data_IF_036287668076
#
_entry.id   IF_036287668076
#
_cell.length_a   1.000
_cell.length_b   1.000
_cell.length_c   1.000
_cell.angle_alpha   90.00
_cell.angle_beta   90.00
_cell.angle_gamma   90.00
#
_symmetry.space_group_name_H-M   'P 1'
#
loop_
_entity.id
_entity.type
_entity.pdbx_description
1 polymer ?
#
# COMPACT_ATOMS: atom_id res chain seq x y z
N UNK A 1 15.81 -3.67 26.31
CA UNK A 1 16.66 -4.43 25.03
C UNK A 1 15.42 -4.18 24.34
N UNK A 2 16.30 -3.31 23.42
CA UNK A 2 15.17 -3.40 21.72
C UNK A 2 15.33 -4.18 21.38
N UNK A 3 14.04 -5.24 21.16
CA UNK A 3 13.97 -6.57 20.59
C UNK A 3 13.95 -6.22 19.57
N UNK A 4 15.00 -6.91 18.52
CA UNK A 4 15.46 -6.68 17.09
C UNK A 4 14.35 -6.29 16.17
N UNK A 5 14.19 -5.50 15.71
CA UNK A 5 12.52 -5.40 14.83
C UNK A 5 13.33 -5.98 14.03
N UNK A 6 12.44 -7.27 13.36
CA UNK A 6 11.90 -7.58 12.65
C UNK A 6 11.65 -6.84 11.31
N UNK A 7 12.93 -6.54 10.12
CA UNK A 7 12.79 -5.77 8.61
C UNK A 7 12.32 -6.75 7.55
N UNK A 8 12.55 -7.90 7.76
CA UNK A 8 12.29 -8.72 6.31
C UNK A 8 10.27 -9.26 6.53
N UNK A 9 10.04 -8.74 5.36
CA UNK A 9 8.38 -8.21 5.18
C UNK A 9 8.13 -9.31 4.06
N UNK A 10 8.77 -10.54 3.87
CA UNK A 10 7.89 -11.58 3.44
C UNK A 10 7.33 -12.41 3.90
N UNK A 11 6.56 -13.51 3.75
CA UNK A 11 5.71 -14.45 4.30
C UNK A 11 6.33 -15.06 5.13
N UNK A 12 7.46 -15.35 5.21
CA UNK A 12 8.47 -16.24 6.26
C UNK A 12 8.11 -15.56 7.78
N UNK A 13 7.79 -14.33 7.94
CA UNK A 13 7.42 -13.79 9.34
C UNK A 13 5.73 -13.16 9.08
N UNK A 14 4.94 -13.79 8.46
CA UNK A 14 3.94 -13.28 8.21
C UNK A 14 2.47 -13.27 9.54
N UNK A 15 3.36 -14.53 10.66
CA UNK A 15 2.54 -14.93 11.74
C UNK A 15 2.82 -13.36 12.59
N UNK A 16 4.06 -12.96 12.36
CA UNK A 16 4.44 -11.91 13.48
C UNK A 16 3.75 -10.11 13.70
N UNK A 17 2.94 -10.28 12.17
CA UNK A 17 1.90 -9.07 11.31
C UNK A 17 0.80 -9.38 12.37
N UNK A 18 0.38 -7.75 12.78
CA UNK A 18 -1.21 -7.64 13.80
C UNK A 18 -1.87 -8.57 12.75
N UNK A 19 -2.33 -8.07 11.77
CA UNK A 19 -3.03 -8.98 10.50
C UNK A 19 -2.17 -9.60 9.53
N UNK A 20 -3.06 -11.01 9.78
CA UNK A 20 -2.31 -11.87 8.92
C UNK A 20 -2.70 -11.50 7.57
N UNK A 21 -2.24 -11.94 6.50
CA UNK A 21 -2.32 -11.81 4.52
C UNK A 21 -3.40 -12.41 4.44
N UNK A 22 -3.35 -13.79 5.00
CA UNK A 22 -4.39 -14.49 4.62
C UNK A 22 -6.08 -14.13 5.14
N UNK A 23 -5.77 -13.18 6.09
CA UNK A 23 -7.25 -12.67 6.83
C UNK A 23 -8.03 -11.38 5.50
N UNK A 24 -6.80 -10.48 5.64
CA UNK A 24 -6.92 -9.82 4.11
C UNK A 24 -7.34 -10.49 2.92
N UNK A 25 -7.01 -11.72 2.45
CA UNK A 25 -7.64 -12.49 1.03
C UNK A 25 -9.23 -12.69 1.27
N UNK A 26 -9.42 -13.79 2.89
CA UNK A 26 -10.41 -13.73 3.09
C UNK A 26 -11.76 -13.11 3.39
N UNK A 27 -11.46 -11.54 3.85
CA UNK A 27 -12.12 -10.50 3.63
C UNK A 27 -12.64 -10.10 2.42
N UNK A 28 -11.32 -9.99 1.30
CA UNK A 28 -11.81 -9.53 -0.19
C UNK A 28 -12.74 -10.95 -0.67
N UNK A 29 -12.81 -11.99 -0.11
CA UNK A 29 -13.10 -13.26 -0.81
C UNK A 29 -15.14 -12.85 -0.44
N UNK A 30 -15.07 -12.74 0.82
CA UNK A 30 -16.43 -12.44 1.72
C UNK A 30 -16.96 -11.69 1.21
N UNK A 31 -16.47 -10.37 0.65
CA UNK A 31 -17.07 -9.40 -0.13
C UNK A 31 -17.14 -9.49 -1.42
N UNK A 32 -16.93 -10.71 -2.13
CA UNK A 32 -17.11 -11.01 -3.52
C UNK A 32 -15.91 -9.88 -4.42
N UNK A 33 -14.87 -9.87 -4.34
CA UNK A 33 -13.78 -9.01 -4.92
C UNK A 33 -13.21 -9.92 -5.23
N UNK A 34 -12.69 -9.90 -6.53
CA UNK A 34 -12.16 -10.60 -7.85
C UNK A 34 -10.69 -10.22 -7.84
N UNK A 35 -9.99 -11.21 -7.19
CA UNK A 35 -8.53 -11.32 -7.21
C UNK A 35 -7.79 -11.94 -8.25
N UNK A 36 -6.58 -11.49 -8.69
CA UNK A 36 -5.98 -12.17 -9.00
C UNK A 36 -4.36 -12.55 -8.00
N UNK A 37 -4.01 -13.54 -7.94
CA UNK A 37 -2.65 -13.53 -6.68
C UNK A 37 -1.24 -14.06 -7.59
N UNK A 38 0.14 -13.66 -7.26
CA UNK A 38 0.90 -13.77 -8.04
C UNK A 38 1.60 -13.94 -6.74
N UNK A 39 2.98 -14.97 -7.28
CA UNK A 39 3.74 -15.40 -6.18
C UNK A 39 4.90 -14.99 -6.83
N UNK A 40 5.85 -14.48 -5.87
CA UNK A 40 7.05 -14.38 -6.39
C UNK A 40 8.52 -13.97 -5.47
N UNK A 41 9.51 -13.48 -5.81
CA UNK A 41 10.61 -14.13 -4.60
C UNK A 41 10.21 -12.23 -3.79
N UNK A 42 10.66 -12.57 -2.77
CA UNK A 42 10.67 -11.14 -1.86
C UNK A 42 11.14 -9.59 -2.61
N UNK A 43 10.30 -8.99 -3.19
CA UNK A 43 10.63 -7.53 -3.39
C UNK A 43 11.01 -6.56 -2.48
N UNK A 44 12.07 -5.70 -2.95
CA UNK A 44 12.29 -4.71 -1.88
C UNK A 44 12.18 -3.23 -2.66
N UNK A 45 12.44 -3.60 -3.92
CA UNK A 45 12.65 -2.10 -4.48
C UNK A 45 11.19 -2.11 -6.02
N UNK A 46 10.62 -1.04 -6.42
CA UNK A 46 10.25 -1.28 -7.81
C UNK A 46 11.16 -1.81 -8.98
N UNK A 47 12.38 -1.57 -9.12
CA UNK A 47 13.58 -2.47 -10.14
C UNK A 47 12.99 -3.63 -10.16
N UNK A 48 13.01 -4.05 -9.00
CA UNK A 48 13.36 -5.53 -7.95
C UNK A 48 11.60 -6.41 -8.74
N UNK A 49 10.64 -5.09 -8.61
CA UNK A 49 9.35 -5.82 -9.06
C UNK A 49 9.40 -5.71 -10.28
N UNK A 50 9.77 -5.10 -11.04
CA UNK A 50 9.43 -4.64 -12.83
C UNK A 50 10.15 -6.25 -13.58
N UNK A 51 11.29 -6.87 -12.75
CA UNK A 51 11.47 -8.23 -13.24
C UNK A 51 10.43 -9.42 -13.46
N UNK A 52 9.28 -9.63 -12.25
CA UNK A 52 8.71 -10.46 -12.07
C UNK A 52 7.31 -10.18 -12.60
N UNK A 53 6.98 -9.40 -13.70
CA UNK A 53 5.52 -9.03 -13.78
C UNK A 53 4.67 -9.58 -15.29
N UNK A 54 5.92 -10.57 -14.98
CA UNK A 54 5.10 -11.36 -17.28
C UNK A 54 4.21 -11.37 -17.17
N UNK A 55 3.16 -11.67 -16.17
CA UNK A 55 1.72 -12.24 -16.27
C UNK A 55 0.55 -11.22 -15.81
N UNK A 56 1.38 -9.80 -15.32
CA UNK A 56 0.76 -8.61 -15.20
C UNK A 56 0.28 -7.72 -16.41
N UNK A 57 -0.52 -6.64 -16.83
CA UNK A 57 -1.06 -5.65 -16.87
C UNK A 57 0.36 -4.56 -17.37
N UNK A 58 0.91 -4.32 -18.55
CA UNK A 58 2.12 -2.81 -18.32
C UNK A 58 0.96 -1.72 -17.78
N UNK A 59 1.84 -0.60 -17.71
CA UNK A 59 1.29 0.67 -17.93
C UNK A 59 0.29 1.11 -19.16
N UNK A 60 0.89 0.89 -20.58
CA UNK A 60 0.09 0.68 -21.73
C UNK A 60 -1.16 0.26 -21.64
N UNK A 61 -0.87 -0.89 -21.29
CA UNK A 61 -2.43 -1.76 -21.23
C UNK A 61 -3.26 -1.59 -20.26
N UNK A 62 -2.78 -0.81 -19.58
CA UNK A 62 -4.03 -0.28 -18.44
C UNK A 62 -3.50 -1.08 -16.81
N UNK A 63 -2.04 -1.39 -16.98
CA UNK A 63 -1.87 -1.47 -15.39
C UNK A 63 -1.53 -0.64 -14.30
N UNK A 64 -2.27 -0.76 -13.44
CA UNK A 64 -1.14 0.15 -12.34
C UNK A 64 -0.96 -0.39 -11.85
N UNK A 65 0.72 -0.02 -11.59
CA UNK A 65 1.57 -0.28 -10.48
C UNK A 65 2.38 0.75 -9.43
N UNK A 66 1.60 0.48 -8.19
CA UNK A 66 1.95 1.58 -7.02
C UNK A 66 3.04 1.68 -6.37
N UNK A 67 4.00 3.00 -6.32
CA UNK A 67 4.55 2.81 -5.19
C UNK A 67 3.85 3.94 -4.09
N UNK A 68 3.89 3.08 -2.52
CA UNK A 68 3.31 3.72 -1.43
C UNK A 68 4.55 4.60 -0.70
N UNK A 69 4.18 5.49 -0.13
CA UNK A 69 4.96 6.21 0.56
C UNK A 69 4.17 6.29 1.95
N UNK A 70 5.00 6.11 3.08
CA UNK A 70 4.53 5.96 4.52
C UNK A 70 4.92 7.41 4.94
N UNK A 71 4.33 8.82 5.25
CA UNK A 71 4.94 9.76 5.63
C UNK A 71 4.36 10.57 6.75
N UNK A 72 4.82 10.84 7.45
CA UNK A 72 4.38 12.14 8.43
C UNK A 72 4.63 13.39 8.24
N UNK A 73 3.85 14.30 9.49
CA UNK A 73 3.66 15.66 9.16
C UNK A 73 4.44 16.21 10.56
N UNK A 74 4.59 17.21 10.72
CA UNK A 74 5.61 17.93 12.26
C UNK A 74 4.24 17.82 13.53
N UNK A 75 3.28 17.98 13.11
CA UNK A 75 1.74 17.69 13.86
C UNK A 75 1.65 16.30 14.32
N UNK A 76 2.17 15.06 13.54
CA UNK A 76 2.13 13.84 14.23
C UNK A 76 0.81 12.93 13.20
N UNK A 77 0.52 13.53 12.23
CA UNK A 77 -0.33 13.05 11.42
C UNK A 77 0.55 12.25 10.51
N UNK A 78 -0.27 10.93 10.07
CA UNK A 78 0.40 9.88 9.31
C UNK A 78 -0.53 9.65 7.84
N UNK A 79 0.12 9.48 6.99
CA UNK A 79 -0.25 9.29 5.59
C UNK A 79 0.40 8.08 5.06
N UNK A 80 -0.43 7.34 4.07
CA UNK A 80 -0.48 6.71 2.99
C UNK A 80 -0.48 6.92 1.72
N UNK A 81 0.18 7.66 1.47
CA UNK A 81 -0.01 8.10 -0.37
C UNK A 81 0.71 7.15 -1.65
N UNK A 82 -0.40 6.71 -2.12
CA UNK A 82 -0.27 5.38 -3.41
C UNK A 82 -0.56 6.21 -4.46
N UNK A 83 1.08 6.39 -5.50
CA UNK A 83 1.00 6.85 -6.44
C UNK A 83 1.58 5.71 -7.57
N UNK A 84 1.13 6.03 -9.08
CA UNK A 84 1.79 5.33 -10.07
C UNK A 84 3.29 5.21 -9.58
N UNK A 85 3.67 4.35 -9.94
CA UNK A 85 5.37 3.40 -9.50
C UNK A 85 6.71 4.85 -9.75
N UNK A 86 6.02 5.19 -11.55
CA UNK A 86 7.43 6.11 -12.47
C UNK A 86 6.83 7.27 -11.72
N UNK A 87 5.70 7.79 -10.92
CA UNK A 87 6.10 9.21 -10.80
C UNK A 87 6.81 9.91 -9.83
N UNK A 88 7.29 11.02 -9.77
CA UNK A 88 8.14 11.47 -9.28
C UNK A 88 7.40 12.52 -8.16
N UNK A 89 8.15 12.42 -6.51
CA UNK A 89 7.23 12.69 -5.79
C UNK A 89 8.18 13.90 -5.34
N UNK A 90 8.01 15.41 -5.52
CA UNK A 90 8.51 16.17 -4.27
C UNK A 90 7.73 16.25 -3.09
N UNK A 91 8.09 16.03 -1.79
CA UNK A 91 7.32 16.03 -0.46
C UNK A 91 7.19 17.17 -0.07
N UNK A 92 7.94 18.70 -0.47
CA UNK A 92 7.37 20.06 -0.19
C UNK A 92 5.80 20.32 -0.87
N UNK A 93 5.94 20.13 -2.40
CA UNK A 93 4.80 20.08 -3.37
C UNK A 93 3.48 19.14 -2.84
N UNK A 94 4.13 17.84 -2.70
CA UNK A 94 2.79 17.19 -2.14
C UNK A 94 1.99 17.31 -0.38
N UNK A 95 3.03 18.07 0.03
CA UNK A 95 2.44 18.60 1.66
C UNK A 95 1.25 19.36 1.12
N UNK A 96 1.88 20.68 0.25
CA UNK A 96 0.83 21.67 -0.14
C UNK A 96 -0.38 20.90 -0.17
N UNK A 97 -0.30 19.85 -1.35
CA UNK A 97 -1.32 19.33 -2.11
C UNK A 97 -2.38 19.13 -1.32
N UNK A 98 -1.85 18.31 -0.20
CA UNK A 98 -2.65 16.81 0.73
C UNK A 98 -2.93 18.01 2.00
N UNK A 99 -2.62 19.52 1.66
CA UNK A 99 -2.87 20.54 2.81
C UNK A 99 -1.99 20.14 4.37
N UNK A 100 -0.77 19.28 4.53
CA UNK A 100 0.13 18.61 5.62
C UNK A 100 0.92 20.15 5.81
N UNK A 101 1.56 19.84 7.11
CA UNK A 101 2.45 20.10 6.54
C UNK A 101 4.09 19.97 6.51
N UNK A 102 5.31 20.24 7.15
CA UNK A 102 5.92 19.65 6.42
C UNK A 102 6.53 18.09 6.15
N UNK A 103 6.11 17.36 5.56
CA UNK A 103 6.50 15.56 5.42
C UNK A 103 7.48 15.08 5.67
N UNK A 104 7.76 14.62 6.24
CA UNK A 104 8.56 13.12 6.59
C UNK A 104 8.82 11.94 6.07
N UNK A 105 9.56 11.24 5.60
CA UNK A 105 9.14 9.40 5.44
C UNK A 105 9.54 8.93 7.62
N UNK A 106 7.74 8.14 7.69
CA UNK A 106 7.72 7.53 8.56
C UNK A 106 9.17 6.54 8.89
N UNK A 107 9.18 6.21 9.85
CA UNK A 107 10.57 4.87 10.16
C UNK A 107 9.31 3.43 10.56
N UNK A 108 10.27 2.56 9.93
CA UNK A 108 10.42 1.52 10.14
C UNK A 108 9.18 0.95 11.06
N UNK A 109 9.73 1.49 12.31
CA UNK A 109 8.67 1.38 13.62
C UNK A 109 7.05 1.71 13.87
N UNK A 110 7.16 3.21 13.27
CA UNK A 110 6.20 3.85 13.26
C UNK A 110 5.31 3.06 11.89
N UNK A 111 6.08 2.83 10.89
CA UNK A 111 5.35 1.92 9.45
C UNK A 111 4.59 0.52 10.12
N UNK A 112 4.83 -0.05 11.07
CA UNK A 112 4.63 -0.97 11.54
C UNK A 112 3.63 -0.50 12.96
N UNK A 113 3.74 -0.46 13.48
CA UNK A 113 2.46 0.36 14.52
C UNK A 113 1.33 0.72 13.83
N UNK A 114 1.75 2.02 13.57
CA UNK A 114 0.39 2.61 12.10
C UNK A 114 -0.38 1.60 11.10
N UNK A 115 0.43 0.72 10.19
CA UNK A 115 0.01 -0.24 9.29
C UNK A 115 0.24 -1.43 9.34
N UNK A 116 0.99 -1.74 10.05
CA UNK A 116 0.57 -3.43 10.37
C UNK A 116 1.70 -4.00 9.55
N UNK A 117 2.78 -3.32 8.62
CA UNK A 117 2.83 -3.93 7.78
C UNK A 117 5.29 -3.22 8.25
N UNK A 118 5.89 -4.06 7.21
CA UNK A 118 7.15 -3.45 6.82
C UNK A 118 7.53 -2.93 6.00
N UNK A 119 8.91 -2.14 6.05
CA UNK A 119 9.11 -1.51 4.93
C UNK A 119 9.38 -2.81 3.85
N UNK A 120 8.88 -1.98 2.59
CA UNK A 120 8.94 -3.45 1.17
C UNK A 120 7.78 -3.79 1.16
N UNK A 121 6.72 -3.92 1.76
CA UNK A 121 5.44 -4.44 2.22
C UNK A 121 3.85 -3.25 2.32
N UNK A 122 4.55 -2.24 2.25
CA UNK A 122 3.29 -0.86 2.12
C UNK A 122 2.80 -0.69 1.27
N UNK A 123 1.41 -0.68 1.42
CA UNK A 123 0.34 -1.32 0.52
C UNK A 123 -1.14 -0.68 0.77
N UNK A 124 -2.16 -0.14 -0.09
CA UNK A 124 -3.35 0.23 0.23
C UNK A 124 -3.97 -0.78 1.33
N UNK A 125 -3.76 -1.80 1.64
CA UNK A 125 -4.58 -3.04 1.80
C UNK A 125 -4.43 -2.69 3.71
N UNK A 126 -3.08 -2.31 3.90
CA UNK A 126 -2.66 -2.06 5.27
C UNK A 126 -3.49 -1.12 5.83
N UNK A 127 -4.66 -0.61 5.86
CA UNK A 127 -5.79 0.39 5.78
C UNK A 127 -6.55 -0.45 6.67
N UNK A 128 -6.78 -1.70 6.69
CA UNK A 128 -7.07 -2.83 7.34
C UNK A 128 -6.51 -2.38 9.25
N UNK A 129 -5.30 -2.30 9.21
CA UNK A 129 -4.72 -1.43 10.63
C UNK A 129 -4.53 0.45 10.56
N UNK A 130 -4.65 0.71 9.09
CA UNK A 130 -4.35 2.46 9.14
C UNK A 130 -5.64 2.99 9.59
N UNK A 131 -6.88 2.35 9.64
CA UNK A 131 -8.21 3.37 9.57
C UNK A 131 -8.26 3.32 11.06
N UNK A 132 -7.85 2.23 11.98
CA UNK A 132 -8.26 2.77 13.36
C UNK A 132 -6.69 3.46 14.35
N UNK A 133 -5.78 3.59 13.38
CA UNK A 133 -4.81 4.38 14.14
C UNK A 133 -4.56 5.68 12.96
N UNK A 134 -5.78 6.31 12.65
CA UNK A 134 -6.18 7.82 12.13
C UNK A 134 -5.03 7.63 10.62
N UNK A 135 -4.99 6.59 10.01
CA UNK A 135 -3.83 7.32 9.50
C UNK A 135 -4.48 7.46 8.00
N UNK A 136 -3.91 8.66 7.32
CA UNK A 136 -5.22 9.59 6.28
C UNK A 136 -4.56 8.58 4.97
N UNK A 137 -5.20 8.18 3.87
CA UNK A 137 -4.77 7.56 2.68
C UNK A 137 -5.43 9.03 1.27
N UNK A 138 -4.56 9.09 0.71
CA UNK A 138 -4.43 9.63 -0.16
C UNK A 138 -4.04 8.75 -1.59
N UNK A 139 -4.76 8.50 -2.85
CA UNK A 139 -4.28 8.08 -3.75
C UNK A 139 -4.23 8.76 -5.17
N UNK A 140 -3.33 8.65 -6.01
CA UNK A 140 -3.20 8.92 -7.49
C UNK A 140 -4.45 8.87 -8.16
N UNK A 141 -4.78 9.61 -8.54
CA UNK A 141 -6.12 9.56 -9.73
C UNK A 141 -5.90 8.62 -10.71
N UNK A 142 -4.82 8.73 -11.41
CA UNK A 142 -4.10 7.84 -12.60
C UNK A 142 -4.13 6.34 -12.15
N UNK A 143 -4.14 6.07 -11.13
CA UNK A 143 -4.46 4.43 -10.75
C UNK A 143 -5.92 4.02 -10.35
N UNK A 144 -6.80 5.08 -10.33
CA UNK A 144 -8.43 4.81 -10.28
C UNK A 144 -9.02 4.48 -11.48
N UNK A 145 -8.26 4.88 -12.42
CA UNK A 145 -8.67 4.92 -14.19
C UNK A 145 -8.09 3.54 -14.65
N UNK A 146 -7.06 2.92 -13.94
CA UNK A 146 -6.64 1.63 -14.30
C UNK A 146 -7.37 0.66 -14.42
N UNK A 147 -7.02 -0.76 -15.60
CA UNK A 147 -8.02 -1.74 -15.79
C UNK A 147 -7.83 -2.46 -14.17
N UNK A 148 -6.56 -2.62 -13.51
CA UNK A 148 -5.93 -3.58 -12.44
C UNK A 148 -5.13 -2.75 -11.67
N UNK A 149 -5.22 -2.66 -10.46
CA UNK A 149 -4.14 -2.27 -9.60
C UNK A 149 -3.37 -3.11 -9.36
N UNK A 150 -2.07 -3.27 -8.72
CA UNK A 150 -1.26 -4.33 -8.65
C UNK A 150 -0.73 -4.18 -7.15
N UNK A 151 -0.53 -4.46 -5.91
CA UNK A 151 -0.79 -4.21 -4.54
C UNK A 151 -0.37 -6.11 -3.62
N UNK A 152 0.58 -5.74 -3.11
CA UNK A 152 1.22 -6.21 -1.76
C UNK A 152 0.07 -7.16 -0.81
N UNK A 153 -0.74 -7.75 -0.44
CA UNK A 153 -1.17 -8.47 0.59
C UNK A 153 -0.51 -8.95 1.56
N UNK A 154 0.19 -7.26 2.26
CA UNK A 154 0.46 -6.92 3.84
C UNK A 154 2.22 -7.92 3.12
N UNK A 155 2.79 -8.38 2.72
CA UNK A 155 3.94 -9.49 2.33
C UNK A 155 4.30 -9.04 0.99
N UNK A 156 5.79 -8.90 0.77
CA UNK A 156 6.80 -8.60 0.02
C UNK A 156 6.56 -9.10 -1.26
N UNK A 157 6.86 -10.52 -1.32
CA UNK A 157 6.40 -12.27 -1.65
C UNK A 157 5.17 -12.32 -2.53
N UNK A 158 4.47 -11.74 -2.33
CA UNK A 158 3.00 -12.36 -3.37
C UNK A 158 2.41 -10.73 -3.49
N UNK A 159 2.05 -10.79 -4.87
CA UNK A 159 1.31 -9.62 -5.07
C UNK A 159 -0.59 -9.95 -5.08
N UNK A 160 -1.01 -9.06 -5.47
CA UNK A 160 -2.68 -9.30 -5.94
C UNK A 160 -3.11 -8.12 -6.42
N UNK A 161 -4.22 -8.32 -7.79
CA UNK A 161 -4.28 -7.47 -8.66
C UNK A 161 -6.12 -7.03 -8.25
N UNK A 162 -6.75 -6.41 -8.59
CA UNK A 162 -8.19 -6.17 -8.29
C UNK A 162 -8.13 -4.91 -9.19
N UNK A 163 -9.48 -4.53 -9.49
CA UNK A 163 -10.16 -3.41 -10.24
C UNK A 163 -10.30 -2.26 -9.25
N UNK A 164 -10.36 -1.15 -9.90
CA UNK A 164 -10.37 0.29 -8.53
C UNK A 164 -11.46 0.46 -7.82
N UNK A 165 -12.93 0.33 -8.57
CA UNK A 165 -13.84 0.10 -8.24
C UNK A 165 -13.70 -1.68 -7.00
N UNK A 166 -12.94 -2.46 -6.72
CA UNK A 166 -13.31 -3.50 -6.03
C UNK A 166 -12.47 -2.59 -4.56
N UNK A 167 -11.19 -2.08 -4.94
CA UNK A 167 -10.27 -1.40 -3.63
C UNK A 167 -11.26 -0.43 -3.32
N UNK A 168 -11.95 0.52 -3.45
CA UNK A 168 -13.06 1.05 -3.18
C UNK A 168 -13.99 0.37 -2.31
N UNK A 169 -14.62 -0.63 -2.65
CA UNK A 169 -15.53 -1.55 -1.79
C UNK A 169 -15.06 -2.29 -0.90
N UNK A 170 -13.64 -2.52 -0.77
CA UNK A 170 -13.27 -3.01 0.48
C UNK A 170 -12.97 -1.48 1.31
N UNK A 171 -12.03 -0.57 1.28
CA UNK A 171 -12.20 0.88 1.90
C UNK A 171 -13.55 1.32 2.31
N UNK A 172 -14.92 1.20 1.88
CA UNK A 172 -16.08 1.10 2.52
C UNK A 172 -16.56 0.34 2.91
N UNK A 173 -16.17 -0.83 3.45
CA UNK A 173 -16.32 -2.01 4.30
C UNK A 173 -14.97 -1.60 5.35
N UNK A 174 -14.13 -1.04 5.32
CA UNK A 174 -13.18 -0.61 6.39
C UNK A 174 -13.59 0.51 6.91
N UNK A 175 -14.59 1.18 6.54
CA UNK A 175 -14.82 2.93 7.00
C UNK A 175 -13.52 3.45 6.35
N UNK A 176 -12.80 3.22 5.89
CA UNK A 176 -11.57 4.13 4.76
C UNK A 176 -12.41 5.27 3.99
N UNK A 177 -12.11 6.53 4.53
CA UNK A 177 -12.07 7.50 3.73
C UNK A 177 -10.85 7.91 2.81
N UNK A 178 -11.11 7.33 0.93
CA UNK A 178 -9.92 7.43 0.10
C UNK A 178 -10.13 9.03 0.05
N UNK A 179 -9.26 9.98 -0.17
CA UNK A 179 -8.66 11.03 -0.63
C UNK A 179 -7.87 11.15 -2.10
N UNK A 180 -8.30 11.51 -2.88
CA UNK A 180 -7.93 11.36 -4.61
C UNK A 180 -7.17 12.63 -4.64
N UNK A 181 -5.91 12.71 -5.20
CA UNK A 181 -4.85 13.30 -5.50
C UNK A 181 -4.63 13.13 -7.26
N UNK A 182 -4.57 14.88 -7.73
CA UNK A 182 -4.35 14.48 -8.87
C UNK A 182 -2.97 15.85 -8.97
N UNK A 183 -1.83 15.41 -9.64
CA UNK A 183 -0.64 15.81 -9.90
C UNK A 183 -0.57 16.63 -11.41
#
# INVERSE_FOLDING_TARGET
MIEDFITDASSLFQESLPIHPDTVISQLKSLKITIEQFKHPALKTVSDSKLHRHNMLTKNEGGGHIKNLYLRDHKKNNYLVVVQEDKNIDLKELGILIKSGRLSFGSAVRLFENLGVRPGAVTPLSMVTGVQNGVNIFMDEELLEAKKIYMHPLVNDRTISMIPSELNKYFDYLGVQLNRLSF
#
